data_IF_916974377182
#
_entry.id   IF_916974377182
#
_cell.length_a   1.000
_cell.length_b   1.000
_cell.length_c   1.000
_cell.angle_alpha   90.00
_cell.angle_beta   90.00
_cell.angle_gamma   90.00
#
_symmetry.space_group_name_H-M   'P 1'
#
loop_
_entity.id
_entity.type
_entity.pdbx_description
1 polymer ?
#
# COMPACT_ATOMS: atom_id res chain seq x y z
N UNK A 1 -20.89 -9.07 -0.02
CA UNK A 1 -19.58 -8.48 -0.53
C UNK A 1 -19.17 -8.76 -1.98
N UNK A 2 -19.57 -9.73 -2.26
CA UNK A 2 -18.42 -10.85 -3.27
C UNK A 2 -18.86 -9.49 -5.10
N UNK A 3 -19.71 -8.49 -5.33
CA UNK A 3 -19.84 -7.72 -6.36
C UNK A 3 -19.01 -7.15 -5.83
N UNK A 4 -19.37 -6.39 -4.55
CA UNK A 4 -18.39 -5.17 -4.76
C UNK A 4 -16.52 -5.41 -4.79
N UNK A 5 -16.16 -6.19 -4.54
CA UNK A 5 -14.07 -6.71 -4.48
C UNK A 5 -14.45 -6.87 -6.08
N UNK A 6 -15.38 -7.36 -7.04
CA UNK A 6 -15.55 -7.40 -8.54
C UNK A 6 -14.76 -6.00 -9.27
N UNK A 7 -16.29 -5.42 -8.47
CA UNK A 7 -16.09 -3.97 -9.29
C UNK A 7 -14.59 -2.99 -8.93
N UNK A 8 -14.07 -3.27 -7.82
CA UNK A 8 -12.87 -3.12 -7.25
C UNK A 8 -11.87 -2.94 -8.47
N UNK A 9 -11.85 -4.23 -9.24
CA UNK A 9 -10.90 -4.87 -9.71
C UNK A 9 -11.08 -4.62 -10.99
N UNK A 10 -12.57 -3.70 -11.75
CA UNK A 10 -12.23 -2.89 -12.76
C UNK A 10 -11.44 -2.11 -12.92
N UNK A 11 -11.49 -1.46 -14.69
CA UNK A 11 -10.37 -0.49 -14.82
C UNK A 11 -10.99 1.03 -14.63
N UNK A 12 -10.21 1.35 -13.90
CA UNK A 12 -8.93 1.60 -13.23
C UNK A 12 -9.20 0.85 -12.03
N UNK A 13 -8.11 0.27 -11.85
CA UNK A 13 -8.22 -0.57 -10.67
C UNK A 13 -7.85 0.27 -9.50
N UNK A 14 -9.08 -0.32 -8.13
CA UNK A 14 -9.48 0.60 -6.86
C UNK A 14 -10.29 1.89 -7.48
N UNK A 15 -11.14 1.25 -8.12
CA UNK A 15 -12.82 1.79 -8.35
C UNK A 15 -13.87 1.63 -7.30
N UNK A 16 -14.68 2.59 -6.50
CA UNK A 16 -15.38 2.56 -5.87
C UNK A 16 -14.55 2.11 -4.47
N UNK A 17 -12.99 1.81 -4.28
CA UNK A 17 -12.62 1.79 -2.88
C UNK A 17 -13.62 3.19 -1.70
N UNK A 18 -13.55 2.53 -0.54
CA UNK A 18 -14.11 3.71 0.58
C UNK A 18 -13.01 4.24 0.89
N UNK A 19 -11.58 4.22 0.80
CA UNK A 19 -10.90 5.70 1.32
C UNK A 19 -9.74 5.17 0.27
N UNK A 20 -8.66 5.98 0.41
CA UNK A 20 -7.20 5.76 -0.22
C UNK A 20 -6.21 4.87 0.07
N UNK A 21 -6.31 4.45 1.17
CA UNK A 21 -5.79 3.12 1.86
C UNK A 21 -6.66 1.82 1.28
N UNK A 22 -7.86 1.47 1.46
CA UNK A 22 -8.47 0.15 0.41
C UNK A 22 -7.90 0.77 -1.51
N UNK A 23 -7.96 1.91 -1.18
CA UNK A 23 -7.30 1.75 -3.11
C UNK A 23 -6.13 1.34 -3.51
N UNK A 24 -5.02 1.47 -2.38
CA UNK A 24 -3.71 1.14 -2.97
C UNK A 24 -3.76 -0.16 -2.30
N UNK A 25 -4.18 -0.90 -1.24
CA UNK A 25 -3.96 -1.63 -0.71
C UNK A 25 -4.94 -3.11 -1.70
N UNK A 26 -5.79 -2.61 -2.80
CA UNK A 26 -6.49 -3.14 -3.88
C UNK A 26 -5.38 -3.16 -5.11
N UNK A 27 -5.40 -2.07 -5.24
CA UNK A 27 -3.50 -2.11 -6.27
C UNK A 27 -2.49 -2.91 -6.01
N UNK A 28 -2.12 -3.24 -4.97
CA UNK A 28 -0.78 -3.88 -4.47
C UNK A 28 -1.19 -5.40 -4.35
N UNK A 29 -2.64 -5.59 -4.36
CA UNK A 29 -3.39 -6.79 -4.30
C UNK A 29 -3.22 -7.50 -5.98
N UNK A 30 -3.19 -7.10 -6.83
CA UNK A 30 -2.45 -7.32 -8.08
C UNK A 30 -1.26 -7.56 -8.21
N UNK A 31 -0.55 -7.60 -7.57
CA UNK A 31 1.14 -7.89 -7.98
C UNK A 31 1.36 -9.69 -7.72
N UNK A 32 2.44 -9.83 -8.32
CA UNK A 32 2.62 -11.42 -7.76
C UNK A 32 3.36 -10.96 -6.58
N UNK A 33 3.01 -12.46 -5.53
CA UNK A 33 3.89 -12.35 -4.05
C UNK A 33 5.09 -12.08 -4.54
N UNK A 34 5.72 -12.64 -5.19
CA UNK A 34 7.16 -12.45 -5.45
C UNK A 34 7.51 -11.15 -5.93
N UNK A 35 7.16 -10.25 -6.36
CA UNK A 35 7.56 -8.62 -6.40
C UNK A 35 7.89 -7.97 -4.89
N UNK A 36 9.54 -7.52 -5.64
CA UNK A 36 10.37 -6.80 -4.53
C UNK A 36 9.65 -5.78 -3.60
N UNK A 37 9.35 -5.90 -2.12
CA UNK A 37 8.74 -5.17 -1.45
C UNK A 37 7.44 -5.00 -1.07
N UNK A 38 7.01 -5.66 -1.77
CA UNK A 38 4.63 -5.95 -1.57
C UNK A 38 5.02 -5.91 -0.32
N UNK A 39 5.01 -6.62 0.73
CA UNK A 39 4.77 -7.02 1.88
C UNK A 39 5.02 -5.81 2.67
N UNK A 40 6.51 -4.94 2.30
CA UNK A 40 6.42 -3.79 2.86
C UNK A 40 6.15 -2.62 2.51
N UNK A 41 5.31 -2.65 1.18
CA UNK A 41 4.60 -1.40 0.56
C UNK A 41 3.22 -1.79 1.51
N UNK A 42 2.54 -3.31 1.48
CA UNK A 42 1.32 -3.47 2.33
C UNK A 42 1.73 -2.88 3.55
N UNK A 43 2.35 -3.00 4.20
CA UNK A 43 2.71 -2.73 6.05
C UNK A 43 2.64 -1.16 6.26
N UNK A 44 3.24 -0.11 4.88
CA UNK A 44 3.60 1.26 5.20
C UNK A 44 1.95 1.82 4.95
N UNK A 45 1.06 0.96 3.84
CA UNK A 45 -0.08 1.44 3.55
C UNK A 45 -0.83 1.03 4.59
N UNK A 46 -1.15 0.28 5.01
CA UNK A 46 -1.87 -0.70 6.24
C UNK A 46 -2.00 0.13 7.45
N UNK A 47 -0.57 0.41 7.75
CA UNK A 47 -0.58 0.78 9.51
C UNK A 47 0.16 2.02 9.38
N UNK A 48 0.64 2.58 8.55
CA UNK A 48 1.69 3.65 8.27
C UNK A 48 1.37 4.67 7.47
N UNK A 49 0.02 5.22 6.40
CA UNK A 49 -0.01 6.10 5.39
C UNK A 49 -0.15 7.27 6.02
N UNK A 50 -0.49 7.49 7.25
CA UNK A 50 -0.43 9.09 7.47
C UNK A 50 1.02 9.24 7.60
N UNK A 51 2.36 8.74 7.98
CA UNK A 51 3.40 9.23 8.18
C UNK A 51 4.06 9.08 6.92
N UNK A 52 3.56 8.35 5.66
CA UNK A 52 3.68 8.69 4.32
C UNK A 52 3.32 9.74 3.69
N UNK A 53 2.54 10.18 4.38
CA UNK A 53 1.35 11.46 3.82
C UNK A 53 1.98 12.54 4.46
N UNK A 54 2.49 12.92 5.69
CA UNK A 54 3.20 13.48 6.19
C UNK A 54 4.85 13.50 5.43
N UNK A 55 5.27 13.17 4.71
CA UNK A 55 6.64 13.08 4.05
C UNK A 55 7.44 12.78 5.89
N UNK A 56 7.40 11.80 6.55
CA UNK A 56 8.10 11.47 7.83
C UNK A 56 8.35 10.25 7.62
N UNK A 57 9.63 10.39 7.00
CA UNK A 57 10.44 9.03 6.32
C UNK A 57 11.05 8.12 7.51
N UNK A 58 11.68 10.04 8.61
CA UNK A 58 12.64 9.16 9.52
C UNK A 58 11.50 8.13 10.91
N UNK A 59 10.73 8.40 10.93
CA UNK A 59 9.69 8.02 11.70
C UNK A 59 8.97 6.87 11.18
N UNK A 60 8.88 6.59 10.30
CA UNK A 60 8.15 5.58 9.26
C UNK A 60 9.25 4.66 9.24
N UNK A 61 11.15 5.17 9.36
CA UNK A 61 12.22 3.89 9.40
C UNK A 61 12.18 3.37 10.37
N UNK A 62 11.82 4.23 11.54
CA UNK A 62 12.10 3.39 12.99
C UNK A 62 10.62 2.54 13.19
N UNK A 63 9.57 2.80 12.76
CA UNK A 63 8.46 1.99 13.12
C UNK A 63 8.54 0.81 12.07
N UNK A 64 8.74 0.92 10.42
CA UNK A 64 9.10 -0.39 10.14
C UNK A 64 9.93 -1.28 10.05
N UNK A 65 11.44 -0.56 10.55
CA UNK A 65 12.62 -0.93 11.04
C UNK A 65 13.33 -1.01 9.16
N UNK A 66 12.58 -0.52 8.26
CA UNK A 66 13.21 -0.57 7.00
C UNK A 66 14.22 0.51 6.94
N UNK A 67 15.38 0.14 5.96
CA UNK A 67 16.29 1.00 5.61
C UNK A 67 15.65 2.24 5.00
N UNK A 68 16.68 3.85 4.35
CA UNK A 68 16.38 4.25 3.66
C UNK A 68 16.32 3.96 2.55
N UNK A 69 17.25 3.14 1.86
CA UNK A 69 17.47 2.74 0.77
C UNK A 69 16.15 2.26 0.22
N UNK A 70 15.63 1.26 0.96
CA UNK A 70 14.99 0.05 0.50
C UNK A 70 13.33 1.20 0.73
N UNK A 71 12.83 2.41 1.29
CA UNK A 71 12.08 3.29 1.53
C UNK A 71 11.83 3.95 0.28
N UNK A 72 13.24 4.27 -0.51
CA UNK A 72 12.70 4.95 -1.56
C UNK A 72 12.52 3.95 -2.77
N UNK A 73 12.89 2.95 -3.27
CA UNK A 73 12.68 1.87 -4.10
C UNK A 73 11.35 1.31 -3.80
N UNK A 74 10.53 1.18 -2.75
CA UNK A 74 9.17 0.53 -2.39
C UNK A 74 8.35 2.00 -2.91
#
# INVERSE_FOLDING_TARGET
EAVLKRVQRFDPVGVAAKDLRDCLLIQLSQFDKVTPWLEEARLIISDHLDLLANHDFRTLMRVTRLKEDVLKEA
#
